data_IF_981439013865
#
_entry.id   IF_981439013865
#
_cell.length_a   1.000
_cell.length_b   1.000
_cell.length_c   1.000
_cell.angle_alpha   90.00
_cell.angle_beta   90.00
_cell.angle_gamma   90.00
#
_symmetry.space_group_name_H-M   'P 1'
#
loop_
_entity.id
_entity.type
_entity.pdbx_description
1 polymer ?
#
# COMPACT_ATOMS: atom_id res chain seq x y z
N UNK A 1 -9.40 5.82 10.71
CA UNK A 1 -7.94 6.85 10.24
C UNK A 1 -6.82 6.68 10.79
N UNK A 2 -6.05 6.88 9.93
CA UNK A 2 -4.47 7.22 10.49
C UNK A 2 -3.89 7.91 10.71
N UNK A 3 -3.47 8.73 11.96
CA UNK A 3 -2.75 9.37 12.51
C UNK A 3 -0.73 8.97 13.50
N UNK A 4 -0.29 10.56 13.70
CA UNK A 4 0.89 10.17 14.17
C UNK A 4 0.30 9.55 15.93
N UNK A 5 1.07 8.72 16.56
CA UNK A 5 0.88 8.29 18.15
C UNK A 5 0.10 7.11 17.55
N UNK A 6 -0.84 6.64 16.80
CA UNK A 6 -1.48 5.47 16.64
C UNK A 6 -0.55 4.92 16.37
N UNK A 7 -1.05 3.20 17.84
CA UNK A 7 -0.19 2.01 17.89
C UNK A 7 -1.01 0.72 17.15
N UNK A 8 -0.71 0.03 17.18
CA UNK A 8 -0.62 -1.20 15.59
C UNK A 8 -0.66 -2.30 16.50
N UNK A 9 -0.82 -3.93 16.67
CA UNK A 9 -0.32 -5.21 17.29
C UNK A 9 0.72 -5.35 16.86
N UNK A 10 0.39 -4.95 15.02
CA UNK A 10 1.23 -6.32 14.45
C UNK A 10 1.71 -5.02 12.85
N UNK A 11 2.98 -5.20 12.40
CA UNK A 11 3.04 -4.79 11.22
C UNK A 11 1.84 -4.90 10.10
N UNK A 12 1.20 -6.19 10.08
CA UNK A 12 -0.07 -6.88 9.37
C UNK A 12 -1.03 -6.19 9.51
N UNK A 13 -1.65 -5.67 10.76
CA UNK A 13 -2.76 -5.02 11.10
C UNK A 13 -2.35 -3.31 10.40
N UNK A 14 -1.59 -2.34 10.52
CA UNK A 14 -0.53 -1.60 9.59
C UNK A 14 -1.05 -1.40 8.56
N UNK A 15 -0.47 -2.27 7.85
CA UNK A 15 -0.37 -2.37 6.55
C UNK A 15 -2.07 -3.19 6.31
N UNK A 16 -2.70 -3.44 7.03
CA UNK A 16 -4.19 -3.81 6.70
C UNK A 16 -4.99 -2.47 6.52
N UNK A 17 -4.65 -1.64 7.36
CA UNK A 17 -5.35 -0.06 7.46
C UNK A 17 -4.92 0.36 6.31
N UNK A 18 -3.80 0.58 6.20
CA UNK A 18 -2.87 0.96 4.85
C UNK A 18 -3.25 1.07 3.64
N UNK A 19 -3.79 -0.57 3.51
CA UNK A 19 -4.59 -1.10 2.09
C UNK A 19 -6.32 -0.60 2.07
N UNK A 20 -6.72 -0.23 3.13
CA UNK A 20 -8.23 0.31 3.17
C UNK A 20 -8.28 1.71 3.04
N UNK A 21 -7.11 2.45 3.76
CA UNK A 21 -6.64 3.73 2.84
C UNK A 21 -6.45 3.88 1.43
N UNK A 22 -5.69 3.33 0.76
CA UNK A 22 -4.81 3.11 -0.21
C UNK A 22 -5.74 2.84 -1.37
N UNK A 23 -6.64 2.02 -1.19
CA UNK A 23 -8.11 1.54 -1.85
C UNK A 23 -9.20 3.46 -2.05
N UNK A 24 -9.48 3.52 -1.07
CA UNK A 24 -10.27 4.81 -0.97
C UNK A 24 -9.80 6.02 -1.10
N UNK A 25 -8.41 6.36 -1.51
CA UNK A 25 -7.87 7.14 -2.10
C UNK A 25 -6.96 7.31 -3.26
N UNK A 26 -7.54 5.84 -4.02
CA UNK A 26 -7.12 5.48 -5.39
C UNK A 26 -5.53 5.82 -5.37
N UNK A 27 -4.58 5.40 -4.98
CA UNK A 27 -3.27 5.19 -5.01
C UNK A 27 -2.65 3.77 -4.46
N UNK A 28 -1.39 3.68 -4.99
CA UNK A 28 -0.70 2.40 -4.58
C UNK A 28 0.95 3.21 -3.28
N UNK A 29 1.03 2.14 -2.83
CA UNK A 29 2.09 2.28 -2.45
C UNK A 29 3.47 1.07 -1.66
N UNK A 30 4.10 1.28 -1.19
CA UNK A 30 5.50 -0.34 -1.59
C UNK A 30 6.05 -0.10 0.07
N UNK A 31 6.86 -1.00 0.30
CA UNK A 31 7.70 -1.28 1.06
C UNK A 31 8.85 -0.62 1.09
N UNK A 32 9.63 0.60 1.68
CA UNK A 32 10.65 1.02 1.68
C UNK A 32 11.79 0.20 2.67
N UNK A 33 10.91 0.16 3.76
CA UNK A 33 12.22 -0.27 4.76
C UNK A 33 11.16 -0.98 5.48
N UNK A 34 11.53 -2.73 5.92
CA UNK A 34 11.11 -3.58 7.00
C UNK A 34 12.10 -4.20 8.19
N UNK A 35 11.98 -4.33 8.68
CA UNK A 35 12.85 -4.70 10.00
C UNK A 35 12.14 -5.01 10.98
N UNK A 36 12.87 -6.13 12.21
CA UNK A 36 12.46 -5.90 13.49
C UNK A 36 11.50 -4.80 14.04
N UNK A 37 12.65 -3.47 13.96
CA UNK A 37 12.10 -2.26 14.71
C UNK A 37 11.45 -1.14 14.01
N UNK A 38 11.24 -1.28 12.92
CA UNK A 38 10.67 -0.35 11.78
C UNK A 38 10.18 -0.76 10.44
N UNK A 39 9.22 0.10 10.13
CA UNK A 39 8.30 -0.10 9.10
C UNK A 39 8.25 1.05 8.03
N UNK A 40 8.38 1.61 6.96
CA UNK A 40 8.55 2.48 6.47
C UNK A 40 7.52 2.23 5.10
N UNK A 41 6.53 2.80 4.59
CA UNK A 41 5.94 2.69 3.74
C UNK A 41 5.77 4.18 3.04
N UNK A 42 6.21 3.83 1.53
CA UNK A 42 6.36 5.04 0.79
C UNK A 42 4.93 4.90 -0.42
N UNK A 43 4.58 6.19 -1.57
CA UNK A 43 3.63 6.11 -2.53
C UNK A 43 4.54 5.33 -3.46
N UNK A 44 4.20 4.52 -4.24
CA UNK A 44 4.86 3.18 -4.98
C UNK A 44 5.74 5.02 -6.08
N UNK A 45 4.99 5.72 -6.27
CA UNK A 45 5.45 6.92 -7.42
C UNK A 45 6.57 7.61 -6.70
N UNK A 46 8.21 7.75 -7.40
CA UNK A 46 9.28 7.24 -6.76
C UNK A 46 9.54 9.13 -6.51
N UNK A 47 8.76 10.04 -6.74
CA UNK A 47 8.79 11.28 -6.20
C UNK A 47 7.64 11.55 -5.29
N UNK A 48 6.71 10.78 -4.84
CA UNK A 48 4.94 11.60 -4.30
C UNK A 48 5.84 11.59 -2.52
N UNK A 49 5.46 12.78 -1.98
CA UNK A 49 5.42 13.06 -0.21
C UNK A 49 4.88 11.71 0.30
N UNK A 50 3.68 11.11 -0.09
CA UNK A 50 3.12 10.50 0.80
C UNK A 50 4.12 9.42 1.58
N UNK A 51 4.00 9.28 2.80
CA UNK A 51 5.11 8.14 3.55
C UNK A 51 4.54 8.25 4.74
N UNK A 52 4.16 6.87 5.33
CA UNK A 52 4.54 6.00 6.76
C UNK A 52 5.22 5.89 7.37
N UNK A 53 5.62 6.31 8.76
CA UNK A 53 6.44 5.96 9.09
C UNK A 53 6.12 5.00 10.63
N UNK A 54 6.38 3.81 10.89
CA UNK A 54 5.82 2.98 12.35
C UNK A 54 7.14 2.23 13.06
N UNK A 55 7.39 2.79 14.16
CA UNK A 55 8.18 1.82 15.09
C UNK A 55 7.81 1.16 16.41
N UNK A 56 8.62 -0.26 16.21
CA UNK A 56 8.19 -0.74 17.80
C UNK A 56 8.95 0.14 18.50
N UNK A 57 8.31 -0.27 19.58
CA UNK A 57 8.25 0.10 20.78
C UNK A 57 9.24 -1.22 21.90
N UNK A 58 10.15 -0.88 23.07
CA UNK A 58 11.09 -1.87 23.44
C UNK A 58 10.52 -2.07 24.87
N UNK A 59 9.31 -1.69 25.13
CA UNK A 59 8.51 -2.09 26.23
C UNK A 59 6.55 -3.14 25.77
N UNK A 60 6.53 -3.13 24.10
CA UNK A 60 5.34 -4.71 23.42
C UNK A 60 6.29 -4.85 22.05
N UNK A 61 4.97 -5.26 21.58
CA UNK A 61 5.37 -5.61 20.37
C UNK A 61 4.27 -5.04 19.41
N UNK A 62 4.03 -3.85 20.34
CA UNK A 62 3.46 -2.76 19.32
C UNK A 62 4.11 -1.98 18.40
N UNK A 63 3.72 -1.24 17.39
CA UNK A 63 4.30 -0.33 16.46
C UNK A 63 3.39 0.64 16.21
N UNK A 64 4.67 1.95 16.55
CA UNK A 64 3.79 3.30 17.05
C UNK A 64 3.47 3.82 15.48
N UNK A 65 2.95 4.62 14.88
CA UNK A 65 2.91 5.39 13.69
C UNK A 65 3.87 6.57 14.30
N UNK A 66 5.68 6.87 13.68
CA UNK A 66 6.09 7.95 14.18
C UNK A 66 5.66 9.71 13.62
N UNK A 67 5.89 8.95 11.98
CA UNK A 67 5.45 10.13 10.90
C UNK A 67 4.50 9.57 10.30
N UNK A 68 3.13 10.49 9.54
CA UNK A 68 2.46 9.68 8.71
C UNK A 68 2.47 11.29 8.09
N UNK A 69 2.46 11.28 6.31
CA UNK A 69 2.16 12.49 5.76
C UNK A 69 1.20 12.23 4.70
N UNK A 70 0.16 12.67 4.75
CA UNK A 70 -1.12 12.47 3.48
C UNK A 70 -0.67 13.27 2.36
N UNK A 71 0.09 14.15 2.29
CA UNK A 71 0.20 14.80 0.57
C UNK A 71 0.37 13.98 -0.17
N UNK A 72 0.17 14.30 -1.12
CA UNK A 72 -0.06 13.80 -2.43
C UNK A 72 0.84 14.46 -3.26
N UNK A 73 2.13 14.14 -4.13
CA UNK A 73 2.51 15.17 -5.20
C UNK A 73 2.86 14.44 -6.48
N UNK A 74 1.85 13.06 -6.93
CA UNK A 74 1.71 12.58 -8.13
C UNK A 74 1.04 13.45 -9.11
N UNK A 75 1.29 13.11 -10.22
CA UNK A 75 0.45 13.61 -11.15
C UNK A 75 -1.06 12.71 -11.23
N UNK A 76 -2.04 13.25 -11.95
CA UNK A 76 -3.13 12.74 -11.66
C UNK A 76 -3.51 11.36 -12.48
N UNK A 77 -2.43 12.41 -13.90
CA UNK A 77 -3.13 11.50 -14.87
C UNK A 77 -1.69 10.10 -15.18
N UNK A 78 -1.01 10.16 -13.96
CA UNK A 78 -0.06 9.39 -14.03
C UNK A 78 -0.78 7.38 -12.85
N UNK A 79 -1.40 8.57 -11.78
CA UNK A 79 -2.19 8.00 -11.03
C UNK A 79 -3.15 7.01 -12.07
N UNK A 80 -3.86 7.77 -12.82
CA UNK A 80 -5.19 6.89 -13.85
C UNK A 80 -4.73 6.31 -14.49
N UNK A 81 -3.35 6.46 -15.41
CA UNK A 81 -2.26 5.48 -16.74
C UNK A 81 -2.10 4.56 -15.60
N UNK A 82 -1.76 4.00 -14.46
CA UNK A 82 -1.30 2.85 -13.81
C UNK A 82 -2.50 2.03 -13.32
N UNK A 83 -3.70 2.86 -12.69
CA UNK A 83 -4.86 2.23 -12.16
C UNK A 83 -5.12 1.65 -13.53
N UNK A 84 -5.20 2.12 -15.05
CA UNK A 84 -5.90 1.49 -16.10
C UNK A 84 -5.32 -0.04 -16.37
N UNK A 85 -3.99 -0.14 -15.98
CA UNK A 85 -3.00 -0.77 -16.58
C UNK A 85 -3.11 -2.04 -15.24
N UNK A 86 -3.74 -1.60 -14.08
CA UNK A 86 -3.44 -2.70 -12.87
C UNK A 86 -4.84 -3.16 -13.11
N UNK A 87 -5.96 -2.38 -13.67
CA UNK A 87 -7.11 -3.13 -13.56
C UNK A 87 -7.18 -3.71 -15.62
N UNK A 88 -6.80 -3.51 -16.15
CA UNK A 88 -6.57 -4.60 -16.91
C UNK A 88 -5.54 -5.80 -17.54
N UNK A 89 -4.61 -5.72 -16.63
CA UNK A 89 -3.76 -7.20 -15.96
C UNK A 89 -4.75 -8.07 -14.78
N UNK A 90 -5.29 -7.50 -14.40
CA UNK A 90 -6.48 -8.08 -13.14
C UNK A 90 -7.66 -8.88 -14.38
N UNK A 91 -8.40 -8.15 -15.35
CA UNK A 91 -9.15 -8.92 -16.25
C UNK A 91 -8.26 -9.44 -16.74
N UNK A 92 -7.54 -9.55 -17.32
CA UNK A 92 -6.70 -10.65 -18.00
C UNK A 92 -6.35 -11.51 -17.31
N UNK A 93 -5.49 -11.92 -16.22
CA UNK A 93 -5.34 -12.60 -15.14
C UNK A 93 -7.16 -13.34 -14.55
N UNK A 94 -7.98 -12.99 -14.21
CA UNK A 94 -9.22 -13.27 -13.67
C UNK A 94 -10.54 -13.81 -14.92
N UNK A 95 -10.22 -13.44 -16.05
CA UNK A 95 -10.98 -13.36 -17.09
C UNK A 95 -10.16 -14.13 -18.38
N UNK A 96 -8.98 -15.37 -18.25
CA UNK A 96 -8.35 -15.90 -19.18
C UNK A 96 -9.52 -17.64 -18.24
N UNK A 97 -10.35 -17.46 -19.31
CA UNK A 97 -11.42 -18.95 -19.36
C UNK A 97 -10.48 -20.17 -19.91
N UNK A 98 -10.03 -21.38 -19.68
CA UNK A 98 -9.60 -22.52 -20.08
C UNK A 98 -9.89 -22.10 -21.59
N UNK A 99 -9.39 -22.36 -22.30
CA UNK A 99 -9.36 -22.50 -23.76
C UNK A 99 -8.06 -24.11 -24.14
N UNK A 100 -7.81 -24.58 -23.24
CA UNK A 100 -7.68 -26.14 -23.56
C UNK A 100 -8.41 -27.04 -23.28
N UNK A 101 -8.92 -27.82 -24.06
CA UNK A 101 -10.33 -29.40 -24.33
C UNK A 101 -11.64 -28.40 -24.62
N UNK A 102 -11.57 -28.28 -26.00
CA UNK A 102 -12.90 -29.03 -26.81
C UNK A 102 -11.85 -28.86 -28.20
N UNK A 103 -11.85 -30.17 -28.41
CA UNK A 103 -11.87 -30.69 -30.01
C UNK A 103 -11.06 -32.18 -30.06
N UNK A 104 -11.53 -33.28 -30.54
CA UNK A 104 -11.18 -33.89 -30.81
C UNK A 104 -10.73 -34.92 -30.58
#
# INVERSE_FOLDING_TARGET
MIYKGQFFPTKKDLKRLVRHFAIRQNFEWKVKKSNKTTLHLVCLMGNCMWKLRAVRRDEGTYFQVRSFVNGHTCPLEEIHRRHRQASTVIIGDVIAPRLQQQDG
#
